data_IF_758078256251
#
_entry.id   IF_758078256251
#
_cell.length_a   1.000
_cell.length_b   1.000
_cell.length_c   1.000
_cell.angle_alpha   90.00
_cell.angle_beta   90.00
_cell.angle_gamma   90.00
#
_symmetry.space_group_name_H-M   'P 1'
#
loop_
_entity.id
_entity.type
_entity.pdbx_description
1 polymer ?
#
# COMPACT_ATOMS: atom_id res chain seq x y z
N UNK A 1 -78.01 1.68 29.36
CA UNK A 1 -76.88 2.25 28.63
C UNK A 1 -75.32 2.01 28.90
N UNK A 2 -74.73 1.08 28.09
CA UNK A 2 -73.82 0.54 28.61
C UNK A 2 -72.32 1.97 28.54
N UNK A 3 -71.15 0.88 29.20
CA UNK A 3 -69.88 1.73 29.07
C UNK A 3 -69.39 0.90 28.58
N UNK A 4 -68.29 1.85 27.48
CA UNK A 4 -67.06 0.83 26.92
C UNK A 4 -65.77 1.80 27.05
N UNK A 5 -65.04 1.46 27.91
CA UNK A 5 -63.57 1.80 27.50
C UNK A 5 -62.55 1.09 26.45
N UNK A 6 -61.98 2.55 25.77
CA UNK A 6 -60.96 2.11 24.99
C UNK A 6 -59.77 2.17 25.40
N UNK A 7 -58.76 1.57 25.46
CA UNK A 7 -57.30 0.59 25.55
C UNK A 7 -56.54 1.74 25.03
N UNK A 8 -55.08 2.10 25.70
CA UNK A 8 -54.13 2.61 25.36
C UNK A 8 -53.10 1.60 24.51
N UNK A 9 -53.01 2.08 23.30
CA UNK A 9 -52.25 1.51 22.25
C UNK A 9 -51.00 2.31 22.32
N UNK A 10 -49.85 1.18 23.13
CA UNK A 10 -48.64 1.67 23.16
C UNK A 10 -47.91 1.58 22.08
N UNK A 11 -47.33 2.70 21.95
CA UNK A 11 -46.09 3.14 21.25
C UNK A 11 -45.16 2.73 21.58
N UNK A 12 -45.17 1.46 21.14
CA UNK A 12 -42.96 1.01 20.84
C UNK A 12 -42.42 1.78 20.16
N UNK A 13 -41.81 2.99 20.35
CA UNK A 13 -41.04 3.44 19.59
C UNK A 13 -39.75 2.55 19.31
N UNK A 14 -39.52 1.79 18.09
CA UNK A 14 -38.66 1.13 17.55
C UNK A 14 -37.72 2.10 17.09
N UNK A 15 -35.90 2.16 17.28
CA UNK A 15 -35.53 2.66 17.25
C UNK A 15 -35.03 2.81 15.67
N UNK A 16 -34.76 3.64 14.88
CA UNK A 16 -34.72 3.56 13.42
C UNK A 16 -33.66 3.05 13.10
N UNK A 17 -34.18 1.54 12.39
CA UNK A 17 -33.25 1.09 11.73
C UNK A 17 -32.29 1.36 10.93
N UNK A 18 -31.19 1.40 10.83
CA UNK A 18 -29.97 2.54 9.60
C UNK A 18 -30.55 1.71 8.27
N UNK A 19 -30.89 3.02 8.07
CA UNK A 19 -31.65 3.38 6.58
C UNK A 19 -30.64 2.01 5.41
N UNK A 20 -30.62 1.07 5.08
CA UNK A 20 -30.33 0.56 3.52
C UNK A 20 -30.72 1.27 2.81
N UNK A 21 -29.91 2.55 1.86
CA UNK A 21 -29.85 3.00 0.74
C UNK A 21 -30.43 1.78 -0.10
N UNK A 22 -31.38 1.94 -1.03
CA UNK A 22 -32.63 0.92 -1.59
C UNK A 22 -31.53 0.81 -3.11
N UNK A 23 -30.84 2.01 -2.89
CA UNK A 23 -30.33 1.29 -4.94
C UNK A 23 -28.39 1.25 -4.46
N UNK A 24 -27.90 0.85 -2.71
CA UNK A 24 -26.56 0.10 -2.60
C UNK A 24 -26.25 -1.07 -3.55
N UNK A 25 -25.00 -0.81 -4.56
CA UNK A 25 -24.52 -2.43 -5.52
C UNK A 25 -23.26 -2.08 -5.31
N UNK A 26 -22.44 -3.22 -5.54
CA UNK A 26 -21.23 -3.92 -5.64
C UNK A 26 -21.09 -2.74 -7.10
N UNK A 27 -19.93 -1.91 -6.47
CA UNK A 27 -19.26 -0.85 -7.71
C UNK A 27 -17.83 -1.04 -7.62
N UNK A 28 -17.19 -0.89 -8.97
CA UNK A 28 -15.68 -0.90 -8.95
C UNK A 28 -15.58 0.60 -8.43
N UNK A 29 -14.51 0.85 -7.60
CA UNK A 29 -13.80 1.91 -6.95
C UNK A 29 -12.46 1.94 -7.21
N UNK A 30 -11.89 0.85 -6.83
CA UNK A 30 -10.40 0.69 -7.33
C UNK A 30 -9.79 0.24 -8.39
N UNK A 31 -9.61 0.77 -9.38
CA UNK A 31 -8.99 0.12 -11.07
C UNK A 31 -7.62 -1.04 -10.38
N UNK A 32 -7.71 -1.76 -11.33
CA UNK A 32 -6.28 -2.70 -11.48
C UNK A 32 -4.77 -2.25 -11.17
N UNK A 33 -4.74 -1.17 -12.03
CA UNK A 33 -3.32 -0.57 -11.20
C UNK A 33 -3.29 -0.63 -9.88
N UNK A 34 -3.74 0.28 -9.31
CA UNK A 34 -3.96 1.28 -8.41
C UNK A 34 -4.04 -0.34 -7.25
N UNK A 35 -4.12 -1.18 -7.67
CA UNK A 35 -4.47 -2.45 -7.00
C UNK A 35 -3.21 -3.16 -7.04
N UNK A 36 -2.58 -3.41 -7.82
CA UNK A 36 -1.76 -4.10 -8.44
C UNK A 36 -0.08 -3.10 -8.00
N UNK A 37 -0.25 -1.86 -7.65
CA UNK A 37 0.91 -0.93 -6.98
C UNK A 37 0.63 -1.28 -5.41
N UNK A 38 -0.29 -1.00 -4.96
CA UNK A 38 -0.69 -1.10 -3.57
C UNK A 38 -0.06 -2.62 -2.74
N UNK A 39 -0.47 -3.76 -3.59
CA UNK A 39 -0.15 -4.76 -3.00
C UNK A 39 1.45 -5.33 -3.32
N UNK A 40 1.81 -4.81 -4.70
CA UNK A 40 3.49 -4.91 -4.56
C UNK A 40 4.05 -3.89 -3.86
N UNK A 41 3.97 -2.71 -3.32
CA UNK A 41 4.33 -1.85 -2.35
C UNK A 41 4.56 -2.35 -1.11
N UNK A 42 3.37 -3.29 -0.93
CA UNK A 42 3.79 -4.00 0.55
C UNK A 42 4.46 -4.78 0.74
N UNK A 43 4.70 -5.89 -0.70
CA UNK A 43 5.13 -6.97 -0.29
C UNK A 43 6.84 -6.36 -0.83
N UNK A 44 7.27 -5.28 -1.17
CA UNK A 44 8.60 -4.76 -1.67
C UNK A 44 8.92 -4.08 -0.38
N UNK A 45 8.20 -3.51 0.45
CA UNK A 45 8.28 -3.35 1.60
C UNK A 45 8.72 -4.35 2.80
N UNK A 46 7.76 -5.01 2.51
CA UNK A 46 8.13 -5.70 3.86
C UNK A 46 9.23 -7.09 3.38
N UNK A 47 9.36 -7.16 2.18
CA UNK A 47 10.61 -8.06 2.41
C UNK A 47 11.84 -7.22 2.42
N UNK A 48 12.22 -5.87 2.01
CA UNK A 48 13.14 -4.98 2.32
C UNK A 48 13.63 -5.16 3.50
N UNK A 49 12.29 -4.89 3.99
CA UNK A 49 12.50 -4.28 6.02
C UNK A 49 12.95 -5.62 6.18
N UNK A 50 12.53 -7.31 5.90
CA UNK A 50 13.10 -8.19 6.54
C UNK A 50 14.26 -8.51 5.96
N UNK A 51 14.96 -8.21 4.92
CA UNK A 51 16.24 -8.03 4.72
C UNK A 51 17.48 -7.15 4.86
N UNK A 52 16.84 -6.27 5.62
CA UNK A 52 17.87 -4.83 5.59
C UNK A 52 18.98 -5.49 6.41
N UNK A 53 19.07 -5.91 7.32
CA UNK A 53 20.12 -6.69 8.28
C UNK A 53 20.65 -7.93 7.71
N UNK A 54 20.59 -8.06 6.76
CA UNK A 54 21.36 -9.45 6.23
C UNK A 54 22.49 -8.99 4.50
N UNK A 55 23.74 -8.94 5.15
CA UNK A 55 24.35 -9.44 3.75
C UNK A 55 24.19 -10.37 3.19
N UNK A 56 23.79 -11.41 3.28
CA UNK A 56 23.34 -12.39 2.35
C UNK A 56 22.45 -11.89 1.69
N UNK A 57 21.28 -11.55 2.17
CA UNK A 57 19.67 -10.68 1.03
C UNK A 57 19.95 -9.20 0.72
N UNK A 58 21.56 -8.78 0.77
CA UNK A 58 21.29 -7.45 0.58
C UNK A 58 20.99 -7.33 -1.19
N UNK A 59 21.26 -7.91 -2.07
CA UNK A 59 20.75 -8.18 -3.36
C UNK A 59 18.97 -7.96 -3.46
N UNK A 60 18.79 -8.52 -2.53
CA UNK A 60 17.11 -8.73 -2.72
C UNK A 60 16.86 -7.29 -1.67
N UNK A 61 17.54 -7.30 -0.91
CA UNK A 61 16.70 -5.97 -0.21
C UNK A 61 17.18 -4.40 -1.06
N UNK A 62 17.87 -3.94 -2.04
CA UNK A 62 18.29 -3.07 -2.84
C UNK A 62 17.25 -3.72 -3.62
N UNK A 63 17.23 -4.38 -4.28
CA UNK A 63 15.97 -5.05 -5.47
C UNK A 63 14.62 -4.33 -5.04
N UNK A 64 14.36 -4.57 -4.08
CA UNK A 64 12.95 -4.35 -3.36
C UNK A 64 13.01 -3.01 -3.61
N UNK A 65 13.74 -2.19 -3.11
CA UNK A 65 14.51 -0.74 -3.09
C UNK A 65 14.34 -0.05 -4.42
N UNK A 66 14.38 -0.42 -5.37
CA UNK A 66 14.62 -0.33 -6.78
C UNK A 66 13.45 -0.61 -7.03
N UNK A 67 12.65 -1.66 -6.87
CA UNK A 67 11.26 -1.99 -7.46
C UNK A 67 10.41 -0.76 -6.87
N UNK A 68 10.21 -0.38 -5.81
CA UNK A 68 9.87 0.64 -4.56
C UNK A 68 10.02 2.15 -5.52
N UNK A 69 11.11 2.28 -5.94
CA UNK A 69 11.31 3.75 -6.79
C UNK A 69 10.51 3.83 -7.93
N UNK A 70 10.67 2.55 -8.25
CA UNK A 70 9.81 2.35 -9.71
C UNK A 70 8.25 2.47 -10.06
N UNK A 71 7.66 2.25 -8.52
CA UNK A 71 6.48 1.66 -8.36
C UNK A 71 5.62 3.10 -7.61
N UNK A 72 6.76 4.20 -7.06
CA UNK A 72 6.41 5.59 -6.33
C UNK A 72 6.20 6.38 -7.62
N UNK A 73 7.24 6.31 -8.71
CA UNK A 73 6.57 7.03 -9.77
C UNK A 73 5.94 6.75 -10.72
N UNK A 74 5.80 5.74 -11.05
CA UNK A 74 4.13 4.77 -11.52
C UNK A 74 3.27 5.37 -10.69
N UNK A 75 3.08 5.20 -9.63
CA UNK A 75 1.78 5.95 -8.73
C UNK A 75 1.80 7.32 -8.95
N UNK A 76 2.66 8.16 -8.56
CA UNK A 76 2.76 9.61 -9.36
C UNK A 76 2.19 10.05 -10.14
N UNK A 77 2.86 9.56 -11.53
CA UNK A 77 2.16 9.30 -12.72
C UNK A 77 0.98 9.34 -13.13
N UNK A 78 0.15 8.21 -12.35
CA UNK A 78 -1.48 7.27 -12.22
C UNK A 78 -1.99 8.28 -11.55
N UNK A 79 -1.42 8.93 -10.29
CA UNK A 79 -2.05 9.74 -9.60
C UNK A 79 -2.75 10.99 -10.44
N UNK A 80 -2.02 11.30 -11.66
CA UNK A 80 -2.37 12.68 -11.90
C UNK A 80 -3.30 12.44 -13.66
N UNK A 81 -3.22 11.22 -14.09
CA UNK A 81 -3.75 10.96 -15.41
C UNK A 81 -5.15 9.44 -15.21
N UNK A 82 -4.89 8.90 -14.09
CA UNK A 82 -5.86 7.77 -13.64
C UNK A 82 -6.73 7.81 -13.61
N UNK A 83 -7.95 6.72 -13.05
CA UNK A 83 -9.24 6.80 -13.31
C UNK A 83 -9.48 8.33 -11.74
N UNK A 84 -10.69 8.13 -11.67
CA UNK A 84 -11.45 9.38 -10.37
C UNK A 84 -10.79 9.21 -9.12
N UNK A 85 -10.69 7.97 -8.94
CA UNK A 85 -10.71 7.82 -7.02
C UNK A 85 -8.77 7.33 -7.12
N UNK A 86 -8.22 7.15 -8.23
CA UNK A 86 -6.77 7.39 -8.68
C UNK A 86 -6.03 8.27 -8.41
N UNK A 87 -6.39 9.72 -9.04
CA UNK A 87 -5.96 10.90 -8.96
C UNK A 87 -5.69 11.53 -7.87
N UNK A 88 -4.61 12.80 -7.20
CA UNK A 88 -4.84 13.28 -6.13
C UNK A 88 -5.77 14.15 -5.90
N UNK A 89 -6.29 14.77 -7.02
CA UNK A 89 -7.55 15.86 -6.90
C UNK A 89 -8.72 15.49 -6.78
N UNK A 90 -8.79 14.04 -6.24
CA UNK A 90 -9.72 13.77 -5.80
C UNK A 90 -9.97 13.30 -4.45
N UNK A 91 -9.02 12.67 -4.24
CA UNK A 91 -9.10 12.90 -2.30
C UNK A 91 -7.81 13.87 -1.67
N UNK A 92 -7.10 14.48 -2.19
CA UNK A 92 -6.41 15.41 -1.12
C UNK A 92 -6.79 15.95 -1.31
N UNK A 93 -6.73 16.62 0.44
CA UNK A 93 -7.75 17.51 0.63
C UNK A 93 -7.50 18.56 1.52
N UNK A 94 -7.21 19.69 1.61
CA UNK A 94 -7.18 20.74 2.17
C UNK A 94 -6.68 20.03 4.07
N UNK A 95 -5.66 21.00 4.56
CA UNK A 95 -5.84 20.15 6.06
C UNK A 95 -7.16 20.86 7.14
N UNK A 96 -7.64 21.69 6.99
CA UNK A 96 -9.37 22.21 7.33
C UNK A 96 -10.14 20.25 7.57
N UNK A 97 -10.23 20.22 6.75
CA UNK A 97 -10.78 19.10 5.68
C UNK A 97 -10.50 17.92 6.74
N UNK A 98 -9.20 17.58 6.77
CA UNK A 98 -8.53 16.29 7.98
C UNK A 98 -8.90 16.83 8.75
N UNK A 99 -8.89 17.72 9.82
CA UNK A 99 -9.14 17.92 11.02
C UNK A 99 -10.72 17.71 11.50
N UNK A 100 -11.67 18.20 10.61
CA UNK A 100 -13.08 17.73 10.39
C UNK A 100 -13.36 16.57 10.34
N UNK A 101 -12.88 15.53 9.59
CA UNK A 101 -12.32 14.45 9.98
C UNK A 101 -12.45 13.06 10.95
N UNK A 102 -10.80 13.53 11.45
CA UNK A 102 -10.54 12.87 12.66
C UNK A 102 -11.52 13.72 13.55
N UNK A 103 -11.88 15.05 13.80
CA UNK A 103 -13.41 15.03 14.97
C UNK A 103 -14.56 14.06 14.84
N UNK A 104 -14.88 14.07 13.39
CA UNK A 104 -15.82 12.86 13.41
C UNK A 104 -15.53 12.03 13.73
N UNK A 105 -14.88 11.02 13.53
CA UNK A 105 -13.90 9.76 13.80
C UNK A 105 -14.63 9.21 15.63
N UNK A 106 -13.90 10.41 16.31
CA UNK A 106 -13.99 10.59 17.60
C UNK A 106 -15.51 10.56 18.38
N UNK A 107 -16.26 11.56 17.38
CA UNK A 107 -17.56 11.60 17.74
C UNK A 107 -18.63 10.84 17.35
N UNK A 108 -17.74 9.55 16.86
CA UNK A 108 -18.67 8.72 16.56
C UNK A 108 -19.83 8.87 15.40
N UNK A 109 -19.98 9.53 14.72
CA UNK A 109 -20.54 10.33 13.35
C UNK A 109 -19.45 9.80 12.25
N UNK A 110 -18.84 8.56 12.34
CA UNK A 110 -18.34 8.84 10.75
C UNK A 110 -19.00 8.99 9.39
N UNK A 111 -17.91 10.28 8.49
CA UNK A 111 -18.65 10.51 7.17
C UNK A 111 -18.64 9.24 6.23
N UNK A 112 -19.50 8.98 5.61
CA UNK A 112 -19.59 8.34 4.03
C UNK A 112 -18.46 8.32 3.16
N UNK A 113 -17.42 7.84 2.91
CA UNK A 113 -16.73 8.18 1.79
C UNK A 113 -16.35 7.10 0.73
N UNK A 114 -16.90 7.01 -0.71
CA UNK A 114 -16.91 5.73 -1.61
C UNK A 114 -15.21 5.63 -1.68
N UNK A 115 -14.67 6.86 -2.05
CA UNK A 115 -12.88 6.79 -2.57
C UNK A 115 -12.08 6.92 -1.51
N UNK A 116 -11.54 7.78 -0.82
CA UNK A 116 -10.36 7.93 -0.02
C UNK A 116 -11.45 8.50 1.25
N UNK A 117 -10.92 8.14 2.36
CA UNK A 117 -11.49 9.52 3.72
C UNK A 117 -10.40 10.57 3.57
N UNK A 118 -10.29 11.50 4.75
CA UNK A 118 -9.14 12.68 4.36
C UNK A 118 -8.23 12.03 5.13
N UNK A 119 -8.69 10.54 6.71
CA UNK A 119 -7.25 10.86 7.12
C UNK A 119 -6.38 9.70 6.31
N UNK A 120 -7.08 8.39 5.26
CA UNK A 120 -6.73 7.66 4.38
C UNK A 120 -5.92 8.58 3.39
N UNK A 121 -6.28 9.66 2.92
CA UNK A 121 -5.15 10.27 1.97
C UNK A 121 -4.00 11.06 2.75
N UNK A 122 -4.21 11.65 4.10
CA UNK A 122 -2.85 11.99 4.70
C UNK A 122 -1.78 10.40 4.52
N UNK A 123 -2.37 9.54 4.73
CA UNK A 123 -1.70 8.24 5.13
C UNK A 123 -0.83 8.06 3.86
N UNK A 124 -2.05 8.21 2.52
CA UNK A 124 -0.90 7.97 1.37
C UNK A 124 -0.35 8.98 0.80
N UNK A 125 -0.40 10.28 1.39
CA UNK A 125 0.62 11.04 0.95
C UNK A 125 2.46 10.95 1.78
N UNK A 126 1.96 10.80 2.95
CA UNK A 126 2.88 10.68 4.22
C UNK A 126 3.60 9.46 3.52
N UNK A 127 3.32 7.76 3.27
CA UNK A 127 3.89 7.05 2.70
C UNK A 127 4.51 7.39 1.36
N UNK A 128 3.69 7.56 0.66
CA UNK A 128 5.13 8.19 -0.57
C UNK A 128 5.76 9.25 -1.17
N UNK A 129 5.77 9.79 0.05
CA UNK A 129 6.71 10.91 0.38
C UNK A 129 8.03 10.43 0.96
N UNK A 130 7.94 8.86 2.34
CA UNK A 130 8.67 8.59 2.56
C UNK A 130 9.24 7.55 1.86
N UNK A 131 8.65 6.68 0.79
CA UNK A 131 8.84 5.75 -0.18
C UNK A 131 10.14 6.68 -0.84
N UNK A 132 9.52 7.55 -1.12
CA UNK A 132 10.42 9.02 -2.10
C UNK A 132 12.19 8.84 -1.19
N UNK A 133 11.89 9.17 -0.20
CA UNK A 133 12.95 9.78 0.57
C UNK A 133 14.02 8.53 1.23
N UNK A 134 13.33 7.28 1.13
CA UNK A 134 13.96 6.04 1.98
C UNK A 134 14.57 5.52 0.35
N UNK A 135 13.86 5.48 -0.61
CA UNK A 135 14.68 4.79 -1.73
C UNK A 135 15.75 5.96 -2.59
N UNK A 136 15.42 7.17 -1.65
CA UNK A 136 16.34 8.41 -2.44
C UNK A 136 18.17 7.81 -1.92
N UNK A 137 17.40 8.13 -0.61
CA UNK A 137 18.60 7.77 0.77
C UNK A 137 19.25 6.60 0.21
N UNK A 138 18.48 5.67 0.06
CA UNK A 138 19.07 4.21 0.15
C UNK A 138 20.01 3.95 -1.38
N UNK A 139 19.42 4.81 -2.24
CA UNK A 139 20.18 4.81 -3.76
C UNK A 139 21.30 5.40 -3.44
N UNK A 140 21.69 6.81 -2.99
CA UNK A 140 22.61 7.43 -2.62
C UNK A 140 23.67 6.91 -1.56
N UNK A 141 23.32 6.00 -0.61
CA UNK A 141 24.08 5.48 -0.03
C UNK A 141 24.65 4.18 -0.32
N UNK A 142 24.20 3.40 -1.70
CA UNK A 142 24.62 2.25 -2.35
C UNK A 142 25.42 2.76 -3.30
N UNK A 143 24.96 4.00 -3.84
CA UNK A 143 26.65 4.65 -4.79
C UNK A 143 27.60 5.45 -4.37
N UNK A 144 27.57 5.10 -3.04
CA UNK A 144 28.88 5.76 -1.81
C UNK A 144 28.18 7.35 -2.55
N UNK A 145 27.41 7.44 -2.63
CA UNK A 145 26.97 9.51 -2.29
C UNK A 145 26.79 9.73 -0.81
N UNK A 146 27.63 10.72 -0.88
CA UNK A 146 26.81 11.48 0.44
C UNK A 146 27.03 11.22 1.92
N UNK A 147 28.07 9.75 2.13
CA UNK A 147 28.30 9.65 3.76
C UNK A 147 27.78 9.08 4.62
N UNK A 148 28.15 9.01 5.72
CA UNK A 148 27.46 8.11 6.65
C UNK A 148 25.96 8.69 6.87
N UNK A 149 25.84 9.88 7.02
CA UNK A 149 24.73 10.06 7.51
C UNK A 149 23.21 9.72 6.77
N UNK A 150 23.47 9.61 5.29
CA UNK A 150 22.85 9.41 4.45
C UNK A 150 22.27 8.06 4.77
N UNK A 151 22.68 6.95 4.98
CA UNK A 151 22.49 5.85 6.14
C UNK A 151 21.75 5.91 7.25
N UNK A 152 22.11 6.87 8.13
CA UNK A 152 20.81 7.37 9.22
C UNK A 152 19.88 7.37 8.76
N UNK A 153 19.60 8.41 7.94
CA UNK A 153 18.39 8.83 7.08
C UNK A 153 17.98 7.98 6.26
N UNK A 154 18.15 6.90 6.12
CA UNK A 154 17.43 5.77 5.42
C UNK A 154 16.83 4.96 6.15
N UNK A 155 17.75 4.36 7.44
CA UNK A 155 17.18 3.63 8.53
C UNK A 155 16.26 4.30 9.42
N UNK A 156 16.17 5.87 9.86
CA UNK A 156 15.09 6.53 10.41
C UNK A 156 13.47 6.88 9.79
N UNK A 157 14.17 6.98 8.36
CA UNK A 157 12.47 7.17 7.33
C UNK A 157 12.15 5.90 7.27
N UNK A 158 13.06 4.65 7.45
CA UNK A 158 12.39 3.39 6.85
C UNK A 158 11.29 2.90 8.02
N UNK A 159 12.36 3.36 9.71
CA UNK A 159 11.47 3.03 10.75
C UNK A 159 10.38 4.25 10.96
N UNK A 160 10.05 5.52 10.68
CA UNK A 160 9.03 6.08 10.72
C UNK A 160 7.81 5.35 9.70
N UNK A 161 8.53 5.28 8.66
CA UNK A 161 7.17 4.49 7.31
C UNK A 161 6.82 2.91 7.96
N UNK A 162 7.76 2.13 8.91
CA UNK A 162 7.01 1.36 9.59
C UNK A 162 6.04 1.23 10.58
N UNK A 163 6.36 2.59 11.52
CA UNK A 163 5.36 3.18 12.15
C UNK A 163 4.26 3.86 11.81
N UNK A 164 4.17 4.40 10.71
CA UNK A 164 2.50 4.81 9.76
C UNK A 164 1.76 3.15 9.47
N UNK A 165 3.21 2.73 8.88
CA UNK A 165 2.44 1.71 8.14
C UNK A 165 1.44 0.91 9.47
N UNK A 166 1.95 0.35 10.49
CA UNK A 166 0.96 -0.10 11.82
C UNK A 166 -0.07 0.89 12.13
N UNK A 167 0.31 2.06 12.00
CA UNK A 167 -0.76 3.29 12.14
C UNK A 167 -2.30 3.02 10.62
N UNK A 168 -1.64 2.80 9.83
CA UNK A 168 -2.04 2.67 8.54
C UNK A 168 -3.66 1.16 8.58
N UNK A 169 -2.64 -0.17 8.80
CA UNK A 169 -3.30 -0.82 9.11
C UNK A 169 -4.23 -1.24 10.05
N UNK A 170 -4.40 -0.38 11.54
CA UNK A 170 -4.82 -0.46 12.56
C UNK A 170 -6.31 0.51 11.96
N UNK A 171 -5.61 1.53 11.58
CA UNK A 171 -6.89 2.54 10.76
C UNK A 171 -7.98 1.33 9.89
N UNK A 172 -7.08 0.63 8.94
CA UNK A 172 -8.12 -0.31 8.26
C UNK A 172 -8.81 -1.13 8.67
N UNK A 173 -8.27 -1.50 10.00
CA UNK A 173 -8.72 -2.78 10.59
C UNK A 173 -10.58 -1.89 11.57
N UNK A 174 -9.90 -0.78 11.94
CA UNK A 174 -10.71 -0.19 12.38
C UNK A 174 -12.15 0.39 11.66
N UNK A 175 -12.17 0.71 10.51
CA UNK A 175 -12.54 2.00 9.75
C UNK A 175 -13.26 0.45 9.41
N UNK A 176 -12.61 -0.91 8.94
CA UNK A 176 -13.60 -2.02 8.64
C UNK A 176 -14.62 -2.80 9.28
N UNK A 177 -13.90 -2.50 10.52
CA UNK A 177 -15.40 -2.53 11.99
C UNK A 177 -16.42 -1.34 11.98
N UNK A 178 -16.11 -0.40 12.09
CA UNK A 178 -16.86 0.88 12.15
C UNK A 178 -17.97 1.02 11.04
N UNK A 179 -17.86 0.62 9.82
CA UNK A 179 -18.41 0.45 8.84
C UNK A 179 -18.27 -0.31 7.98
N UNK A 180 -18.48 -1.35 8.85
CA UNK A 180 -18.84 -3.07 8.73
C UNK A 180 -19.03 -3.61 7.41
N UNK A 181 -17.48 -3.30 6.57
CA UNK A 181 -16.86 -3.28 4.58
C UNK A 181 -15.83 -3.56 5.13
N UNK A 182 -15.52 -4.65 4.58
CA UNK A 182 -13.96 -5.33 4.40
C UNK A 182 -12.84 -4.55 3.24
N UNK A 183 -12.34 -3.58 3.88
CA UNK A 183 -11.76 -2.90 3.23
C UNK A 183 -10.35 -3.52 2.52
N UNK A 184 -9.64 -4.41 3.37
CA UNK A 184 -8.79 -5.10 2.47
C UNK A 184 -9.32 -6.23 1.37
N UNK A 185 -10.52 -6.93 1.66
CA UNK A 185 -11.15 -7.29 0.28
C UNK A 185 -11.53 -6.32 -0.90
N UNK A 186 -11.92 -5.46 -0.14
CA UNK A 186 -12.16 -3.89 -1.07
C UNK A 186 -10.45 -3.94 -2.34
N UNK A 187 -9.66 -4.21 -1.35
CA UNK A 187 -8.15 -3.45 -2.55
C UNK A 187 -8.00 -4.95 -2.84
N UNK A 188 -8.50 -6.21 -2.67
CA UNK A 188 -8.12 -7.35 -3.83
C UNK A 188 -9.16 -7.15 -4.58
N UNK A 189 -10.20 -6.98 -4.65
CA UNK A 189 -11.25 -7.03 -5.43
C UNK A 189 -11.93 -5.63 -6.62
N UNK A 190 -11.42 -4.50 -5.99
CA UNK A 190 -11.61 -3.44 -6.33
C UNK A 190 -12.92 -2.52 -5.98
N UNK A 191 -14.02 -3.50 -5.81
CA UNK A 191 -15.38 -3.49 -5.22
C UNK A 191 -15.20 -2.70 -3.97
N UNK A 192 -16.61 -1.92 -3.85
CA UNK A 192 -17.16 -1.43 -2.69
C UNK A 192 -18.81 -1.13 -2.49
N UNK A 193 -19.52 -1.05 -1.72
CA UNK A 193 -20.74 -1.09 -1.69
C UNK A 193 -21.16 0.67 -1.65
N UNK A 194 -21.88 1.23 -2.51
CA UNK A 194 -22.25 2.27 -3.64
C UNK A 194 -23.16 2.74 -4.70
N UNK A 195 -23.24 3.78 -4.83
CA UNK A 195 -24.46 3.90 -6.11
C UNK A 195 -23.81 3.79 -7.19
N UNK A 196 -24.96 3.60 -8.66
CA UNK A 196 -24.20 2.95 -9.93
C UNK A 196 -23.09 3.86 -10.49
N UNK A 197 -23.70 5.23 -9.82
CA UNK A 197 -22.68 6.82 -10.83
C UNK A 197 -21.30 6.74 -10.18
N UNK A 198 -21.31 6.18 -8.56
CA UNK A 198 -20.09 6.38 -8.15
C UNK A 198 -18.99 5.83 -8.85
N UNK A 199 -19.53 4.54 -9.84
CA UNK A 199 -18.10 3.62 -10.17
C UNK A 199 -17.87 4.03 -11.12
N UNK A 200 -16.47 3.39 -11.30
CA UNK A 200 -15.40 3.49 -12.35
C UNK A 200 -15.80 2.92 -13.93
N UNK A 201 -15.88 3.49 -14.72
CA UNK A 201 -16.32 2.95 -15.98
C UNK A 201 -15.29 1.03 -16.49
N UNK A 202 -14.13 1.43 -16.34
CA UNK A 202 -13.11 0.17 -16.47
C UNK A 202 -11.45 0.48 -15.58
N UNK A 203 -11.41 -1.15 -15.29
CA UNK A 203 -10.29 -1.45 -14.26
C UNK A 203 -9.18 -1.62 -14.90
N UNK A 204 -8.71 -1.31 -15.93
CA UNK A 204 -7.48 -0.89 -16.73
C UNK A 204 -6.74 -2.14 -16.63
N UNK A 205 -7.19 -3.41 -16.61
CA UNK A 205 -6.33 -4.45 -16.48
C UNK A 205 -5.23 -4.59 -17.39
N UNK A 206 -5.53 -3.90 -18.61
CA UNK A 206 -3.51 -3.65 -19.66
C UNK A 206 -2.99 -3.03 -18.70
N UNK A 207 -2.97 -1.94 -17.99
CA UNK A 207 -2.11 -1.17 -17.61
C UNK A 207 -1.41 -2.47 -15.99
N UNK A 208 -2.51 -2.63 -15.58
CA UNK A 208 -1.60 -3.57 -14.32
C UNK A 208 -0.55 -4.42 -14.81
N UNK A 209 -1.01 -5.33 -16.06
CA UNK A 209 -0.60 -6.45 -16.50
C UNK A 209 0.55 -5.78 -17.02
N UNK A 210 0.67 -5.01 -17.61
CA UNK A 210 1.91 -4.34 -17.86
C UNK A 210 2.53 -3.58 -17.07
N UNK A 211 2.11 -3.14 -15.75
CA UNK A 211 3.21 -2.98 -14.43
C UNK A 211 3.82 -4.02 -13.96
N UNK A 212 3.13 -5.23 -14.14
CA UNK A 212 3.68 -6.66 -13.67
C UNK A 212 4.66 -7.38 -14.35
N UNK A 213 4.26 -6.76 -15.85
CA UNK A 213 5.55 -7.91 -16.72
C UNK A 213 6.64 -7.01 -16.44
N UNK A 214 6.68 -5.22 -16.20
CA UNK A 214 7.82 -4.55 -16.02
C UNK A 214 8.29 -4.98 -14.98
N UNK A 215 7.68 -5.38 -13.59
CA UNK A 215 8.31 -5.52 -12.36
C UNK A 215 9.14 -7.06 -12.53
N UNK A 216 8.39 -8.19 -13.02
CA UNK A 216 8.57 -9.32 -13.42
C UNK A 216 10.00 -9.18 -14.59
N UNK A 217 9.99 -8.23 -15.33
CA UNK A 217 10.99 -8.13 -16.20
C UNK A 217 12.33 -7.93 -15.55
N UNK A 218 11.84 -6.68 -14.81
CA UNK A 218 13.01 -6.14 -13.88
C UNK A 218 14.12 -7.07 -13.40
N UNK A 219 13.14 -7.78 -12.29
CA UNK A 219 13.50 -8.90 -11.40
C UNK A 219 14.15 -10.06 -12.40
N UNK A 220 13.94 -10.73 -13.78
CA UNK A 220 14.15 -11.36 -14.21
C UNK A 220 16.04 -10.91 -14.48
N UNK A 221 16.37 -9.48 -15.40
CA UNK A 221 17.39 -8.85 -15.79
C UNK A 221 18.71 -8.67 -14.24
N UNK A 222 17.61 -8.20 -13.56
CA UNK A 222 18.42 -8.16 -11.78
C UNK A 222 19.17 -9.58 -11.37
N UNK A 223 18.56 -10.74 -11.57
CA UNK A 223 18.67 -12.17 -11.26
C UNK A 223 19.49 -12.62 -12.57
N UNK A 224 19.77 -12.51 -13.87
CA UNK A 224 20.54 -12.52 -14.60
C UNK A 224 22.64 -11.66 -14.32
N UNK A 225 22.14 -10.73 -14.00
CA UNK A 225 23.36 -9.61 -13.44
C UNK A 225 24.11 -9.97 -12.39
N UNK A 226 23.01 -11.18 -11.30
CA UNK A 226 23.33 -11.34 -9.97
C UNK A 226 24.94 -12.35 -10.25
N UNK A 227 25.87 -11.72 -9.37
CA UNK A 227 26.89 -12.84 -9.28
C UNK A 227 27.10 -14.25 -9.30
N UNK A 228 27.27 -15.24 -9.59
CA UNK A 228 27.05 -16.28 -9.82
C UNK A 228 27.59 -17.10 -9.04
N UNK A 229 27.60 -17.93 -7.65
CA UNK A 229 27.56 -18.37 -6.29
C UNK A 229 29.05 -19.14 -6.46
N UNK A 230 29.03 -19.52 -7.75
CA UNK A 230 30.26 -20.34 -8.34
C UNK A 230 31.23 -19.95 -9.07
N UNK A 231 32.01 -20.10 -8.52
CA UNK A 231 34.00 -19.54 -9.11
C UNK A 231 35.03 -19.91 -8.11
N UNK A 232 34.86 -19.26 -7.13
CA UNK A 232 35.52 -19.19 -5.99
C UNK A 232 35.98 -20.77 -5.05
N UNK A 233 35.18 -21.23 -4.83
CA UNK A 233 35.64 -23.05 -4.43
C UNK A 233 36.11 -24.12 -5.61
N UNK A 234 35.65 -23.76 -6.56
CA UNK A 234 36.63 -24.59 -7.27
C UNK A 234 38.08 -24.48 -7.91
N UNK A 235 38.13 -23.02 -8.35
CA UNK A 235 39.34 -22.57 -8.42
C UNK A 235 40.33 -23.11 -7.17
N UNK A 236 39.60 -22.56 -5.88
CA UNK A 236 40.88 -23.19 -4.47
C UNK A 236 41.39 -24.78 -4.26
N UNK A 237 39.81 -25.16 -4.90
CA UNK A 237 40.30 -26.65 -5.04
C UNK A 237 41.09 -27.17 -6.05
N UNK A 238 41.55 -26.98 -7.41
CA UNK A 238 42.34 -27.25 -8.54
C UNK A 238 43.91 -26.28 -7.85
N UNK A 239 43.89 -25.24 -7.36
CA UNK A 239 45.27 -24.41 -6.98
C UNK A 239 46.27 -25.26 -5.69
N UNK A 240 44.65 -25.66 -4.94
CA UNK A 240 45.44 -26.98 -3.94
C UNK A 240 45.89 -28.69 -4.25
N UNK A 241 44.96 -28.92 -5.15
CA UNK A 241 45.50 -29.79 -6.01
C UNK A 241 46.46 -29.93 -6.64
N UNK A 242 46.58 -28.78 -7.77
CA UNK A 242 47.74 -28.93 -8.20
C UNK A 242 49.24 -28.24 -7.72
N UNK A 243 49.13 -27.83 -6.38
CA UNK A 243 50.52 -27.87 -5.32
C UNK A 243 50.62 -28.62 -5.10
N UNK A 244 49.47 -29.58 -4.60
CA UNK A 244 49.97 -31.27 -3.83
C UNK A 244 50.96 -32.02 -5.05
N UNK A 245 50.78 -31.63 -6.20
CA UNK A 245 51.49 -32.86 -7.41
C UNK A 245 52.98 -31.94 -7.51
N UNK A 246 53.11 -30.91 -7.52
CA UNK A 246 54.65 -30.39 -7.82
C UNK A 246 55.49 -30.82 -6.45
N UNK A 247 55.34 -31.02 -5.41
CA UNK A 247 56.07 -31.66 -4.12
C UNK A 247 56.36 -32.85 -3.83
N UNK A 248 56.42 -34.25 -5.14
CA UNK A 248 56.98 -35.48 -5.00
C UNK A 248 57.70 -35.98 -6.58
#
# INVERSE_FOLDING_TARGET
>A
MKTTSVSRANASASAPAAVSDPQARRILVWDAPVRVFHWLMVLSFAGAYLTAESERWRLVHVSLGYTMAGLVVFRILWGLIGTRYARFSDFVRGPGAVMHYLGSLVRGRPEHHTGHNPAGALAIVALLALTVAVTAAGWATYSEIGGDWLEEVHEAAANVMLAIVGVHVAAVIVSSRLHRENLVRAMITGRKQGRPEEGIRSAWRGVAALLLAAVLGFWWLQWQGAPAADGSAAAVSSQAAGRAYDDD
#
